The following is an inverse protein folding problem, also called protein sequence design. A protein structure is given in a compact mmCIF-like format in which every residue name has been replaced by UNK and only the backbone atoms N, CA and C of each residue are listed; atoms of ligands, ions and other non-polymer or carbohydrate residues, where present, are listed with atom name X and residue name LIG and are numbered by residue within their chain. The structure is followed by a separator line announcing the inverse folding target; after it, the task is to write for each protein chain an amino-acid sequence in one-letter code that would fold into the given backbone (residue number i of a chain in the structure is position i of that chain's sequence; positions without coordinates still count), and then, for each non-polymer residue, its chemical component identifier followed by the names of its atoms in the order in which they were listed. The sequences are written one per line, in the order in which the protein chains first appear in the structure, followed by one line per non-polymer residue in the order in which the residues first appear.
data_IF_117289342194
#
_entry.id   IF_117289342194
#
_cell.length_a   1.000
_cell.length_b   1.000
_cell.length_c   1.000
_cell.angle_alpha   90.00
_cell.angle_beta   90.00
_cell.angle_gamma   90.00
#
_symmetry.space_group_name_H-M   'P 1'
#
loop_
_entity.id
_entity.type
_entity.pdbx_description
1 polymer ?
#
# COMPACT_ATOMS: atom_id res chain seq x y z
N UNK A 1 -6.04 -17.34 37.02
CA UNK A 1 -6.88 -16.70 35.89
C UNK A 1 -6.89 -17.65 34.82
N UNK A 2 -8.30 -17.63 34.51
CA UNK A 2 -8.78 -18.42 33.09
C UNK A 2 -8.69 -18.10 32.21
N UNK A 3 -7.57 -17.81 31.24
CA UNK A 3 -7.32 -17.43 30.14
C UNK A 3 -8.00 -17.93 29.22
N UNK A 4 -8.32 -19.13 28.84
CA UNK A 4 -9.17 -19.84 28.13
C UNK A 4 -10.46 -19.51 27.97
N UNK A 5 -11.44 -19.04 29.14
CA UNK A 5 -12.46 -18.53 29.32
C UNK A 5 -12.53 -16.93 28.80
N UNK A 6 -11.56 -16.49 29.39
CA UNK A 6 -11.10 -14.84 28.43
C UNK A 6 -10.97 -14.69 26.78
N UNK A 7 -10.06 -15.47 26.21
CA UNK A 7 -9.74 -15.83 24.56
C UNK A 7 -11.09 -16.06 24.25
N UNK A 8 -11.91 -17.18 24.39
CA UNK A 8 -13.26 -17.46 24.34
C UNK A 8 -14.34 -16.34 24.29
N UNK A 9 -14.62 -15.92 25.06
CA UNK A 9 -15.08 -14.35 25.19
C UNK A 9 -14.62 -13.20 24.15
N UNK A 10 -13.29 -13.19 24.06
CA UNK A 10 -13.22 -12.19 22.79
C UNK A 10 -13.43 -12.70 21.83
N UNK A 11 -13.21 -13.53 21.36
CA UNK A 11 -13.60 -14.39 19.65
C UNK A 11 -14.91 -14.64 19.43
N UNK A 12 -15.71 -15.18 20.70
CA UNK A 12 -17.21 -14.86 20.52
C UNK A 12 -17.74 -13.33 20.07
N UNK A 13 -16.99 -12.22 21.09
CA UNK A 13 -17.16 -10.61 20.54
C UNK A 13 -16.55 -10.38 19.33
N UNK A 14 -15.38 -11.29 19.18
CA UNK A 14 -14.27 -10.68 17.05
C UNK A 14 -16.08 -10.95 16.57
N UNK A 15 -15.97 -12.32 16.40
CA UNK A 15 -17.42 -12.95 15.44
C UNK A 15 -18.46 -12.14 15.48
N UNK A 16 -18.99 -11.50 16.66
CA UNK A 16 -20.00 -10.57 16.48
C UNK A 16 -20.09 -9.42 15.95
N UNK A 17 -19.03 -9.00 15.88
CA UNK A 17 -18.29 -7.30 15.33
C UNK A 17 -18.29 -7.91 13.77
N UNK A 18 -18.01 -9.06 13.74
CA UNK A 18 -18.13 -9.59 11.95
C UNK A 18 -18.95 -9.58 11.00
N UNK A 19 -20.44 -9.88 12.56
CA UNK A 19 -21.79 -10.19 11.82
C UNK A 19 -22.20 -9.20 11.96
N UNK A 20 -22.04 -7.96 12.87
CA UNK A 20 -22.03 -6.57 12.89
C UNK A 20 -22.05 -5.95 11.48
N UNK A 21 -20.84 -5.67 11.18
CA UNK A 21 -20.09 -6.00 10.18
C UNK A 21 -20.73 -5.64 8.65
N UNK A 22 -20.75 -7.11 8.59
CA UNK A 22 -21.73 -7.75 7.38
C UNK A 22 -23.42 -6.97 7.42
N UNK A 23 -23.46 -6.88 8.43
CA UNK A 23 -24.99 -6.27 8.38
C UNK A 23 -25.09 -4.86 7.73
N UNK A 24 -23.81 -4.18 8.49
CA UNK A 24 -24.22 -2.75 8.27
C UNK A 24 -23.95 -2.92 6.83
N UNK A 25 -22.99 -3.43 6.30
CA UNK A 25 -22.56 -3.43 4.60
C UNK A 25 -23.45 -3.82 3.80
N UNK A 26 -24.46 -4.57 4.13
CA UNK A 26 -26.00 -4.93 3.65
C UNK A 26 -27.05 -3.55 3.74
N UNK A 27 -27.11 -3.14 4.81
CA UNK A 27 -27.72 -1.87 4.77
C UNK A 27 -27.05 -0.65 4.54
N UNK A 28 -26.23 -0.60 4.30
CA UNK A 28 -25.55 0.85 3.60
C UNK A 28 -25.19 0.43 1.95
N UNK A 29 -26.09 -1.02 1.72
CA UNK A 29 -25.91 -1.08 -0.01
C UNK A 29 -27.14 -0.49 -0.22
N UNK A 30 -28.28 -1.31 0.42
CA UNK A 30 -29.75 -1.20 0.60
C UNK A 30 -29.77 0.59 0.59
N UNK A 31 -29.35 1.19 1.13
CA UNK A 31 -29.59 2.71 1.61
C UNK A 31 -29.20 3.32 0.33
N UNK A 32 -27.78 2.88 -0.76
CA UNK A 32 -27.80 3.49 -2.17
C UNK A 32 -28.27 3.05 -2.89
N UNK A 33 -29.11 1.94 -2.67
CA UNK A 33 -30.52 1.84 -4.15
C UNK A 33 -31.96 2.63 -3.71
N UNK A 34 -32.37 2.74 -2.14
CA UNK A 34 -32.71 3.62 -2.02
C UNK A 34 -32.55 5.01 -2.57
N UNK A 35 -31.12 5.65 -1.93
CA UNK A 35 -30.98 6.89 -2.70
C UNK A 35 -31.02 6.96 -3.92
N UNK A 36 -30.66 6.43 -5.04
CA UNK A 36 -30.59 6.21 -6.12
C UNK A 36 -32.10 6.20 -6.92
N UNK A 37 -33.10 5.83 -6.12
CA UNK A 37 -34.91 5.25 -6.47
C UNK A 37 -35.29 6.50 -5.80
N UNK A 38 -34.81 7.42 -5.24
CA UNK A 38 -35.38 8.53 -3.95
C UNK A 38 -35.05 9.72 -5.28
N UNK A 39 -33.92 9.64 -5.79
CA UNK A 39 -33.80 10.89 -7.01
C UNK A 39 -34.30 10.31 -8.09
N UNK A 40 -34.39 9.35 -8.63
CA UNK A 40 -35.45 9.20 -9.55
C UNK A 40 -36.97 9.68 -9.66
N UNK A 41 -37.36 9.28 -8.67
CA UNK A 41 -39.24 9.46 -8.03
C UNK A 41 -39.13 10.66 -7.87
N UNK A 42 -38.01 11.83 -7.37
CA UNK A 42 -38.10 13.23 -7.24
C UNK A 42 -38.25 14.25 -8.91
N UNK A 43 -37.36 13.65 -9.58
CA UNK A 43 -37.29 14.06 -10.94
C UNK A 43 -38.60 13.69 -11.33
N UNK A 44 -39.62 12.65 -11.37
CA UNK A 44 -40.55 12.69 -12.23
C UNK A 44 -41.71 13.47 -11.20
N UNK A 45 -41.61 13.28 -10.04
CA UNK A 45 -42.47 14.29 -8.81
C UNK A 45 -42.41 15.50 -9.68
N UNK A 46 -41.36 15.95 -9.94
CA UNK A 46 -40.97 17.55 -10.13
C UNK A 46 -41.96 17.90 -11.59
N UNK A 47 -41.78 16.34 -12.40
CA UNK A 47 -42.23 16.51 -14.20
C UNK A 47 -43.80 17.02 -13.67
N UNK A 48 -44.73 15.81 -13.07
CA UNK A 48 -45.66 15.91 -12.50
C UNK A 48 -46.33 17.30 -11.67
N UNK A 49 -45.32 17.57 -10.87
CA UNK A 49 -46.07 19.24 -10.20
C UNK A 49 -46.03 19.98 -11.23
N UNK A 50 -44.90 20.45 -11.94
CA UNK A 50 -45.02 21.19 -13.51
C UNK A 50 -45.85 21.28 -14.10
N UNK A 51 -46.74 20.07 -14.49
CA UNK A 51 -47.73 19.76 -15.46
C UNK A 51 -48.97 20.41 -14.58
N UNK A 52 -49.19 19.62 -13.56
CA UNK A 52 -50.38 20.51 -13.07
C UNK A 52 -50.58 21.79 -12.84
N UNK A 53 -49.22 22.84 -12.57
CA UNK A 53 -48.87 24.09 -12.34
C UNK A 53 -49.40 24.68 -13.66
N UNK A 54 -48.85 24.23 -14.97
CA UNK A 54 -49.28 24.72 -15.96
C UNK A 54 -50.84 24.72 -16.34
N UNK A 55 -51.23 23.67 -15.74
CA UNK A 55 -52.91 23.55 -15.70
C UNK A 55 -54.25 24.25 -14.87
N UNK A 56 -53.37 24.61 -13.56
CA UNK A 56 -54.10 24.79 -12.56
C UNK A 56 -53.70 26.41 -11.80
N UNK A 57 -51.82 26.89 -12.16
CA UNK A 57 -51.54 28.17 -12.51
C UNK A 57 -51.42 28.71 -10.78
N UNK A 58 -51.18 27.43 -9.90
CA UNK A 58 -51.01 26.86 -8.68
C UNK A 58 -50.47 25.56 -8.21
N UNK A 59 -49.49 25.83 -7.01
CA UNK A 59 -48.40 25.21 -6.54
C UNK A 59 -49.63 23.37 -6.16
N UNK A 60 -49.02 22.55 -6.18
CA UNK A 60 -49.44 21.22 -5.86
C UNK A 60 -49.58 21.11 -4.20
N UNK A 61 -48.95 21.74 -3.45
CA UNK A 61 -48.87 21.59 -1.99
C UNK A 61 -50.07 22.81 -1.14
N UNK A 62 -50.59 23.44 -2.30
CA UNK A 62 -51.67 24.60 -1.71
C UNK A 62 -52.88 24.04 -2.25
N UNK A 63 -52.59 22.93 -3.07
CA UNK A 63 -53.87 22.25 -3.41
C UNK A 63 -54.57 21.14 -2.89
N UNK A 64 -53.63 20.56 -2.55
CA UNK A 64 -54.09 19.00 -1.93
C UNK A 64 -54.87 19.80 -0.83
N UNK A 65 -54.85 20.71 0.06
CA UNK A 65 -55.95 20.76 0.75
C UNK A 65 -56.98 21.94 0.27
N UNK A 66 -57.48 21.97 -0.99
CA UNK A 66 -58.51 22.28 -1.64
C UNK A 66 -59.03 21.27 -2.34
N UNK A 67 -59.68 20.33 -2.56
CA UNK A 67 -60.22 19.20 -3.21
C UNK A 67 -61.92 19.45 -3.03
N UNK A 68 -62.49 19.97 -3.47
CA UNK A 68 -63.64 21.07 -3.69
C UNK A 68 -64.37 21.09 -4.61
N UNK A 69 -64.47 20.62 -5.74
CA UNK A 69 -65.06 21.83 -6.93
C UNK A 69 -64.90 20.71 -8.21
N UNK A 70 -65.82 21.18 -9.35
CA UNK A 70 -65.66 20.75 -10.47
C UNK A 70 -64.59 21.13 -11.35
N UNK A 71 -63.80 20.50 -11.43
CA UNK A 71 -62.87 20.09 -12.39
C UNK A 71 -62.67 19.57 -13.84
N UNK A 72 -61.97 19.76 -14.50
CA UNK A 72 -62.10 19.43 -15.97
C UNK A 72 -61.85 18.11 -16.20
N UNK A 73 -61.44 17.22 -16.94
CA UNK A 73 -61.17 16.23 -16.87
C UNK A 73 -59.00 15.32 -17.02
N UNK A 74 -58.89 16.60 -17.84
CA UNK A 74 -57.12 16.16 -17.86
C UNK A 74 -56.46 17.02 -16.56
N UNK A 75 -57.12 18.20 -16.12
CA UNK A 75 -56.41 18.49 -14.66
C UNK A 75 -56.29 17.79 -13.77
N UNK A 76 -57.60 16.47 -13.66
CA UNK A 76 -58.03 15.70 -12.40
C UNK A 76 -57.38 14.46 -13.00
N UNK A 77 -56.86 14.14 -14.06
CA UNK A 77 -56.09 13.30 -14.28
C UNK A 77 -54.30 13.40 -14.06
N UNK A 78 -53.81 14.57 -14.43
CA UNK A 78 -52.49 15.42 -14.01
C UNK A 78 -52.07 15.25 -12.42
N UNK A 79 -53.33 15.65 -11.92
CA UNK A 79 -53.11 15.38 -10.27
C UNK A 79 -53.26 14.07 -9.49
N UNK A 80 -53.75 13.20 -10.50
CA UNK A 80 -53.58 11.60 -10.08
C UNK A 80 -52.43 11.53 -10.16
N UNK A 81 -51.57 11.95 -10.96
CA UNK A 81 -50.00 10.76 -11.31
C UNK A 81 -49.25 11.78 -10.67
N UNK A 82 -49.63 12.99 -10.46
CA UNK A 82 -48.90 14.21 -9.12
C UNK A 82 -48.87 13.20 -8.00
N UNK A 83 -50.29 12.76 -7.16
CA UNK A 83 -50.20 12.61 -5.97
C UNK A 83 -50.01 11.17 -6.16
N UNK A 84 -49.82 9.72 -6.69
CA UNK A 84 -49.40 8.82 -7.08
C UNK A 84 -47.68 8.69 -7.22
N UNK A 85 -47.03 9.78 -7.91
CA UNK A 85 -45.75 10.36 -7.98
C UNK A 85 -45.13 10.74 -6.00
N UNK A 86 -45.82 10.91 -5.79
CA UNK A 86 -45.80 12.15 -4.26
C UNK A 86 -45.69 10.59 -3.40
N UNK A 87 -46.48 9.73 -3.37
CA UNK A 87 -46.64 8.63 -2.08
C UNK A 87 -45.39 7.88 -2.63
N UNK A 88 -45.35 7.98 -3.72
CA UNK A 88 -43.62 6.77 -4.23
C UNK A 88 -42.54 7.49 -3.12
N UNK A 89 -42.85 8.70 -3.83
CA UNK A 89 -41.16 9.26 -3.09
C UNK A 89 -41.13 9.48 -1.49
N UNK A 90 -42.54 9.69 -0.60
CA UNK A 90 -43.00 9.46 0.43
C UNK A 90 -42.41 8.25 0.83
N UNK A 91 -42.70 7.30 0.66
CA UNK A 91 -42.34 5.96 0.85
C UNK A 91 -41.08 5.58 0.71
N UNK A 92 -40.50 5.96 -0.48
CA UNK A 92 -38.81 5.88 -0.11
C UNK A 92 -38.09 6.37 0.36
N UNK A 93 -38.96 7.42 0.80
CA UNK A 93 -38.06 8.51 1.97
C UNK A 93 -37.88 8.25 3.44
N UNK A 94 -39.51 7.31 3.36
CA UNK A 94 -39.98 6.60 5.13
C UNK A 94 -38.86 5.42 5.34
N UNK A 95 -39.03 4.43 4.02
CA UNK A 95 -38.22 3.61 4.26
C UNK A 95 -36.08 3.71 4.40
N UNK A 96 -35.99 5.17 3.52
CA UNK A 96 -34.46 5.53 3.73
C UNK A 96 -34.38 5.84 5.28
N UNK A 97 -35.17 6.42 6.07
CA UNK A 97 -35.33 7.07 7.72
C UNK A 97 -34.67 5.64 8.44
N UNK A 98 -35.59 4.39 7.50
CA UNK A 98 -35.84 3.63 8.73
C UNK A 98 -34.24 2.57 8.98
N UNK A 99 -33.71 2.38 7.26
CA UNK A 99 -32.24 1.85 6.97
C UNK A 99 -31.59 2.69 7.81
N UNK A 100 -31.50 4.04 7.32
CA UNK A 100 -30.41 4.91 8.73
C UNK A 100 -30.13 4.84 9.74
N UNK A 101 -31.58 5.04 10.27
CA UNK A 101 -32.01 4.32 12.11
C UNK A 101 -30.85 3.38 12.56
N UNK A 102 -31.28 2.10 11.42
CA UNK A 102 -30.90 0.74 11.27
C UNK A 102 -29.37 0.94 11.44
N UNK A 103 -28.35 1.36 10.19
CA UNK A 103 -27.50 2.09 10.19
C UNK A 103 -26.57 2.23 11.44
N UNK A 104 -27.22 3.45 11.92
CA UNK A 104 -26.76 3.65 13.36
C UNK A 104 -26.92 3.12 14.24
N UNK A 105 -27.87 2.31 14.64
CA UNK A 105 -27.92 1.45 16.06
C UNK A 105 -26.59 0.59 15.65
N UNK A 106 -26.84 -0.27 14.18
CA UNK A 106 -25.23 -1.36 13.90
C UNK A 106 -24.08 -0.57 14.58
N UNK A 107 -23.86 0.75 13.67
CA UNK A 107 -22.68 1.79 14.29
C UNK A 107 -22.26 1.91 16.30
N UNK A 108 -23.83 1.48 16.53
CA UNK A 108 -23.43 2.14 18.05
C UNK A 108 -22.83 0.42 18.35
N UNK A 109 -23.76 -0.84 18.27
CA UNK A 109 -23.47 -1.65 18.70
C UNK A 109 -22.03 -2.10 18.24
N UNK A 110 -21.33 -1.74 17.08
CA UNK A 110 -19.67 -1.70 16.84
C UNK A 110 -19.03 -1.22 17.42
N UNK A 111 -19.12 -0.31 18.13
CA UNK A 111 -18.62 1.24 18.68
C UNK A 111 -18.70 0.52 20.02
N UNK A 112 -19.66 -0.01 20.92
CA UNK A 112 -19.61 -0.61 22.09
C UNK A 112 -18.78 -1.68 22.10
N UNK A 113 -18.49 -2.54 21.05
CA UNK A 113 -17.06 -3.68 21.00
C UNK A 113 -15.82 -3.19 21.49
N UNK A 114 -15.68 -1.99 21.16
CA UNK A 114 -14.33 -1.26 21.45
C UNK A 114 -13.20 -2.38 20.83
N UNK A 115 -12.22 -1.65 21.02
CA UNK A 115 -10.62 -2.16 20.90
C UNK A 115 -10.36 -3.64 21.16
N UNK A 116 -11.16 -4.65 20.75
CA UNK A 116 -10.76 -6.71 20.95
C UNK A 116 -9.48 -6.48 20.93
N UNK A 117 -9.11 -6.56 19.72
CA UNK A 117 -7.93 -6.77 19.30
C UNK A 117 -6.66 -6.66 20.38
N UNK A 118 -6.66 -5.07 20.65
CA UNK A 118 -5.78 -4.58 21.53
C UNK A 118 -6.22 -5.51 23.05
N UNK A 119 -7.37 -6.20 23.10
CA UNK A 119 -7.83 -6.73 24.39
C UNK A 119 -6.90 -8.35 24.71
N UNK A 120 -7.20 -8.82 23.03
CA UNK A 120 -6.71 -9.85 22.71
C UNK A 120 -5.26 -10.17 23.07
N UNK A 121 -4.53 -9.43 22.54
CA UNK A 121 -3.40 -8.79 22.63
C UNK A 121 -2.62 -8.54 23.71
N UNK A 122 -3.23 -7.85 24.56
CA UNK A 122 -3.07 -7.89 26.26
C UNK A 122 -2.83 -8.76 26.92
N UNK A 123 -4.08 -9.97 26.80
CA UNK A 123 -4.33 -11.24 27.22
C UNK A 123 -3.33 -11.82 27.07
N UNK A 124 -2.76 -11.90 25.44
CA UNK A 124 -1.99 -12.98 24.68
C UNK A 124 -0.39 -12.90 25.74
N UNK A 125 -0.44 -11.51 25.85
CA UNK A 125 1.27 -10.95 26.66
C UNK A 125 0.99 -11.21 27.92
N UNK A 126 -0.14 -11.20 29.25
CA UNK A 126 -0.23 -11.67 30.44
C UNK A 126 -0.31 -13.07 30.40
N UNK A 127 -0.70 -13.63 29.37
CA UNK A 127 -0.39 -15.71 29.40
C UNK A 127 0.98 -15.97 29.11
N UNK A 128 1.82 -15.51 28.34
CA UNK A 128 2.83 -15.57 27.39
C UNK A 128 4.05 -15.37 29.03
N UNK A 129 3.80 -13.70 29.70
CA UNK A 129 4.72 -14.02 30.60
C UNK A 129 4.04 -14.64 31.94
N UNK A 130 2.79 -15.30 31.86
CA UNK A 130 2.64 -16.17 32.96
C UNK A 130 3.97 -18.18 32.41
N UNK A 131 3.59 -18.37 31.26
CA UNK A 131 4.40 -19.42 30.62
C UNK A 131 5.63 -19.48 30.81
N UNK A 132 6.54 -18.39 30.75
CA UNK A 132 7.70 -17.74 30.99
C UNK A 132 7.95 -17.80 32.26
N UNK A 133 7.20 -17.78 33.16
CA UNK A 133 7.70 -18.13 34.94
C UNK A 133 6.92 -19.28 35.48
N UNK A 134 6.55 -19.99 34.25
CA UNK A 134 5.88 -21.49 34.83
C UNK A 134 6.74 -22.47 33.50
N UNK A 135 7.85 -22.88 33.90
CA UNK A 135 8.48 -23.82 32.92
C UNK A 135 7.73 -24.89 32.72
N UNK A 136 7.09 -25.53 33.38
CA UNK A 136 6.22 -26.43 32.90
C UNK A 136 4.88 -26.73 32.03
N UNK A 137 4.84 -25.39 31.51
CA UNK A 137 3.99 -24.75 30.20
C UNK A 137 4.35 -24.49 29.04
N UNK A 138 5.90 -24.04 29.31
CA UNK A 138 6.83 -23.44 28.21
C UNK A 138 7.02 -24.88 26.86
N UNK A 139 6.60 -25.18 26.17
CA UNK A 139 6.81 -26.32 25.41
C UNK A 139 7.75 -26.47 24.36
N UNK A 140 8.77 -27.06 23.95
CA UNK A 140 9.35 -27.75 23.05
C UNK A 140 8.83 -26.76 21.99
N UNK A 141 7.37 -26.54 21.64
CA UNK A 141 6.79 -26.08 19.93
C UNK A 141 7.12 -25.16 19.95
N UNK A 142 6.79 -24.43 21.24
CA UNK A 142 6.95 -22.83 21.60
C UNK A 142 8.28 -21.83 21.58
N UNK A 143 9.32 -22.84 22.22
CA UNK A 143 10.49 -22.96 21.71
C UNK A 143 11.34 -22.63 20.93
N UNK A 144 11.02 -23.43 19.66
CA UNK A 144 11.32 -23.90 18.33
C UNK A 144 10.82 -22.77 17.35
N UNK A 145 9.48 -22.39 17.78
CA UNK A 145 8.77 -20.95 17.17
C UNK A 145 9.55 -19.65 17.47
N UNK A 146 10.10 -19.58 18.70
CA UNK A 146 10.49 -18.43 19.09
C UNK A 146 12.05 -18.27 18.73
N UNK A 147 12.82 -19.58 18.49
CA UNK A 147 14.18 -19.21 17.71
C UNK A 147 13.97 -19.28 16.75
N UNK A 148 12.96 -19.48 15.65
CA UNK A 148 12.46 -19.86 14.32
C UNK A 148 12.55 -18.36 14.18
N UNK A 149 11.74 -17.32 14.69
CA UNK A 149 11.42 -15.56 14.84
C UNK A 149 12.69 -15.39 14.78
N UNK A 150 13.38 -15.65 15.92
CA UNK A 150 14.90 -14.69 15.68
C UNK A 150 15.71 -14.88 15.04
N UNK A 151 15.56 -16.14 14.07
CA UNK A 151 16.73 -16.61 12.68
C UNK A 151 15.61 -15.75 11.62
N UNK A 152 14.85 -15.89 11.73
CA UNK A 152 13.58 -14.74 10.68
C UNK A 152 13.62 -13.24 10.79
N UNK A 153 13.65 -12.95 12.09
CA UNK A 153 14.10 -11.10 11.87
C UNK A 153 15.38 -10.85 12.03
N UNK A 154 16.31 -11.73 12.13
CA UNK A 154 17.72 -11.54 12.00
C UNK A 154 17.84 -11.35 10.11
N UNK A 155 17.29 -12.63 9.35
CA UNK A 155 17.64 -12.73 7.87
C UNK A 155 16.62 -11.02 7.54
N UNK A 156 15.82 -10.85 7.84
CA UNK A 156 14.70 -9.42 7.28
C UNK A 156 15.51 -8.27 7.49
N UNK A 157 16.57 -8.25 8.49
CA UNK A 157 17.06 -7.27 9.10
C UNK A 157 18.32 -6.96 8.21
N UNK A 158 18.90 -8.04 7.84
CA UNK A 158 20.21 -8.46 6.26
C UNK A 158 19.29 -7.32 5.24
N UNK A 159 18.42 -8.83 4.91
CA UNK A 159 17.67 -8.09 3.71
C UNK A 159 17.78 -6.58 3.70
N UNK A 160 17.05 -5.63 4.75
CA UNK A 160 16.90 -4.35 4.92
C UNK A 160 17.93 -3.64 4.11
N UNK A 161 19.52 -4.31 5.20
CA UNK A 161 20.53 -3.46 5.03
C UNK A 161 21.31 -3.73 4.28
N UNK A 162 20.83 -4.76 3.09
CA UNK A 162 21.06 -4.88 1.52
C UNK A 162 20.52 -4.11 0.85
N UNK A 163 19.02 -4.11 1.20
CA UNK A 163 18.40 -3.24 -0.04
C UNK A 163 19.25 -1.85 0.33
N UNK A 164 19.14 -1.08 1.68
CA UNK A 164 19.61 0.15 1.63
C UNK A 164 20.66 0.70 1.03
N UNK A 165 21.92 -0.32 1.05
CA UNK A 165 23.33 0.02 0.43
C UNK A 165 22.85 -0.17 -1.45
N UNK A 166 21.92 -1.04 -1.67
CA UNK A 166 21.83 -1.11 -3.09
C UNK A 166 21.18 0.16 -3.39
N UNK A 167 20.02 0.57 -2.80
CA UNK A 167 19.86 1.87 -3.42
C UNK A 167 20.52 2.89 -2.97
N UNK A 168 21.58 2.87 -2.37
CA UNK A 168 22.17 4.38 -2.35
C UNK A 168 23.32 4.04 -3.23
N UNK A 169 23.80 2.79 -3.75
CA UNK A 169 24.36 2.39 -4.99
C UNK A 169 23.71 2.90 -6.41
N UNK A 170 22.62 2.71 -6.39
CA UNK A 170 21.45 2.87 -7.65
C UNK A 170 21.79 4.46 -8.04
N UNK A 171 21.53 5.50 -6.84
CA UNK A 171 21.05 6.50 -7.15
C UNK A 171 22.81 7.25 -7.07
N UNK A 172 24.21 6.65 -7.01
CA UNK A 172 25.09 6.71 -7.12
C UNK A 172 25.71 6.98 -8.45
N UNK A 173 25.39 5.62 -9.31
CA UNK A 173 25.45 5.19 -10.67
C UNK A 173 24.91 5.86 -11.75
N UNK A 174 23.47 6.47 -11.30
CA UNK A 174 22.74 7.29 -12.18
C UNK A 174 23.31 8.97 -11.78
N UNK A 175 24.33 9.47 -11.05
CA UNK A 175 24.67 10.55 -10.69
C UNK A 175 26.34 10.64 -11.46
N UNK A 176 26.52 9.38 -11.73
CA UNK A 176 27.73 8.96 -12.61
C UNK A 176 27.47 9.28 -14.22
N UNK A 177 26.54 8.55 -14.79
CA UNK A 177 25.67 9.18 -16.02
C UNK A 177 25.53 10.18 -16.08
N UNK A 178 24.80 11.02 -15.10
CA UNK A 178 24.63 12.29 -15.59
C UNK A 178 25.81 13.24 -15.70
N UNK A 179 26.65 12.67 -15.09
CA UNK A 179 28.30 13.31 -15.37
C UNK A 179 29.03 13.43 -16.60
N UNK A 180 28.73 11.78 -16.78
CA UNK A 180 28.95 11.27 -18.04
C UNK A 180 28.73 11.52 -19.53
N UNK A 181 27.54 11.68 -19.21
CA UNK A 181 26.48 12.40 -19.92
C UNK A 181 27.11 13.99 -20.45
N UNK A 182 27.21 14.42 -19.36
CA UNK A 182 27.37 16.03 -19.18
C UNK A 182 29.01 15.95 -20.08
N UNK A 183 29.39 15.17 -20.34
CA UNK A 183 31.16 15.04 -20.64
C UNK A 183 31.11 15.11 -21.95
N UNK A 184 30.12 13.83 -22.22
CA UNK A 184 30.20 13.60 -23.76
C UNK A 184 29.60 14.68 -24.45
N UNK A 185 28.62 15.64 -23.96
CA UNK A 185 27.76 16.67 -24.72
C UNK A 185 28.95 17.91 -25.01
N UNK A 186 29.85 18.19 -24.12
CA UNK A 186 30.81 19.18 -24.16
C UNK A 186 32.04 19.13 -25.64
N UNK A 187 32.41 17.25 -25.46
CA UNK A 187 32.95 16.98 -26.64
C UNK A 187 32.62 17.46 -27.93
N UNK A 188 31.13 17.30 -28.46
CA UNK A 188 30.63 17.81 -29.62
C UNK A 188 30.61 18.94 -30.03
N UNK A 189 30.75 19.98 -28.98
CA UNK A 189 31.30 21.80 -29.33
C UNK A 189 33.11 21.99 -29.61
N UNK A 190 33.75 21.19 -29.27
CA UNK A 190 34.79 21.33 -29.70
C UNK A 190 35.48 21.23 -31.03
N UNK A 191 34.62 20.41 -31.42
CA UNK A 191 34.29 19.90 -33.10
C UNK A 191 34.24 20.86 -33.89
N UNK A 192 33.18 22.34 -33.52
CA UNK A 192 33.22 23.68 -33.65
C UNK A 192 33.88 25.12 -33.60
N UNK A 193 35.16 24.45 -33.03
CA UNK A 193 36.02 25.67 -33.03
C UNK A 193 36.13 26.78 -32.16
N UNK A 194 36.05 26.10 -30.74
CA UNK A 194 35.91 26.95 -29.07
C UNK A 194 37.24 26.13 -28.77
N UNK A 195 38.43 27.34 -28.92
CA UNK A 195 39.86 27.51 -27.95
C UNK A 195 39.84 27.38 -26.68
N UNK A 196 40.87 26.94 -26.38
CA UNK A 196 41.10 27.14 -24.44
C UNK A 196 40.08 26.68 -23.02
N UNK A 197 39.35 27.81 -23.67
CA UNK A 197 38.33 27.78 -22.30
C UNK A 197 37.38 26.20 -22.36
N UNK A 198 37.00 25.39 -23.76
CA UNK A 198 36.85 24.73 -23.87
C UNK A 198 37.33 23.23 -23.18
N UNK A 199 38.73 23.35 -23.24
CA UNK A 199 39.32 22.53 -22.61
C UNK A 199 39.36 22.40 -20.93
N UNK A 200 39.29 23.34 -20.24
CA UNK A 200 39.26 23.89 -18.70
C UNK A 200 37.82 23.71 -18.21
N UNK A 201 36.82 23.63 -18.95
CA UNK A 201 35.06 23.11 -18.39
C UNK A 201 35.65 21.62 -18.92
N UNK A 202 35.86 21.46 -20.06
CA UNK A 202 35.98 19.46 -20.05
C UNK A 202 36.69 18.77 -18.69
N UNK A 203 37.95 19.51 -18.34
CA UNK A 203 38.80 19.02 -17.02
C UNK A 203 37.36 19.20 -15.91
N UNK A 204 36.87 20.13 -15.51
CA UNK A 204 36.17 19.94 -14.53
C UNK A 204 34.76 18.52 -14.60
N UNK A 205 34.47 18.83 -15.79
CA UNK A 205 33.56 17.88 -15.46
C UNK A 205 33.79 16.28 -15.80
N UNK A 206 34.97 15.44 -16.10
CA UNK A 206 35.89 14.79 -15.83
C UNK A 206 36.23 14.34 -14.63
N UNK A 207 36.69 15.44 -13.91
CA UNK A 207 36.88 15.03 -12.51
C UNK A 207 35.60 15.11 -11.69
N UNK A 208 34.87 15.71 -12.01
CA UNK A 208 33.12 15.49 -11.13
C UNK A 208 32.71 14.23 -11.45
N UNK A 209 32.97 13.55 -13.28
CA UNK A 209 32.52 12.33 -13.05
C UNK A 209 33.67 11.21 -12.39
N UNK A 210 34.97 11.11 -12.38
CA UNK A 210 35.94 10.74 -11.75
C UNK A 210 35.27 10.02 -10.01
N UNK A 211 34.99 11.88 -9.01
CA UNK A 211 34.83 11.64 -8.13
C UNK A 211 32.96 10.90 -8.17
N UNK A 212 32.37 11.08 -8.97
CA UNK A 212 30.97 10.29 -8.38
C UNK A 212 31.68 8.61 -8.83
N UNK A 213 32.57 8.12 -9.57
CA UNK A 213 32.97 6.93 -10.21
C UNK A 213 33.43 6.44 -8.63
N UNK A 214 34.36 6.96 -7.98
CA UNK A 214 34.89 6.74 -6.46
C UNK A 214 34.19 6.44 -5.94
N UNK A 215 32.84 7.01 -5.48
CA UNK A 215 32.04 7.09 -4.79
C UNK A 215 30.38 5.93 -5.14
N UNK A 216 30.65 5.78 -6.58
CA UNK A 216 30.07 4.32 -6.42
C UNK A 216 30.72 2.97 -6.67
N UNK A 217 32.06 3.39 -6.53
CA UNK A 217 32.83 2.27 -5.93
C UNK A 217 32.52 2.13 -4.50
N UNK A 218 32.55 2.78 -3.70
CA UNK A 218 32.53 2.74 -2.25
C UNK A 218 31.40 1.93 -2.02
N UNK A 219 30.15 2.64 -2.41
CA UNK A 219 29.02 1.79 -2.27
C UNK A 219 28.60 0.54 -2.96
N UNK A 220 29.33 0.52 -4.07
CA UNK A 220 29.41 -1.26 -4.30
C UNK A 220 30.15 -1.99 -3.58
N UNK A 221 31.17 -2.08 -3.02
CA UNK A 221 32.06 -2.53 -2.03
C UNK A 221 30.92 -2.41 -0.91
N UNK A 222 30.73 -1.94 -0.12
CA UNK A 222 29.35 -1.86 0.67
C UNK A 222 28.47 -2.88 0.50
N UNK A 223 27.96 -2.40 -0.79
CA UNK A 223 26.29 -3.83 -1.34
C UNK A 223 27.18 -5.03 -1.29
N UNK A 224 28.04 -5.08 -2.11
CA UNK A 224 28.94 -6.48 -2.06
C UNK A 224 28.71 -7.06 -0.78
N UNK A 225 29.51 -6.35 0.44
CA UNK A 225 29.66 -7.06 1.76
C UNK A 225 28.03 -7.18 2.33
N UNK A 226 26.95 -6.72 2.06
CA UNK A 226 26.22 -6.69 2.32
C UNK A 226 25.28 -8.67 2.16
N UNK A 227 25.31 -8.18 1.08
CA UNK A 227 25.21 -9.07 -0.02
C UNK A 227 25.74 -10.73 0.33
N UNK A 228 26.89 -10.60 0.80
CA UNK A 228 27.43 -11.57 0.81
C UNK A 228 27.80 -12.28 2.83
N UNK A 229 26.79 -11.39 3.45
CA UNK A 229 26.39 -11.55 5.02
C UNK A 229 25.16 -12.43 4.41
N UNK A 230 24.26 -11.64 3.66
CA UNK A 230 22.91 -12.54 3.25
C UNK A 230 23.31 -14.35 3.08
N UNK A 231 24.50 -14.31 1.69
CA UNK A 231 24.85 -15.66 1.53
C UNK A 231 25.22 -16.91 2.50
N UNK A 232 25.22 -16.54 3.88
CA UNK A 232 24.68 -17.48 4.79
C UNK A 232 23.61 -18.05 5.27
N UNK A 233 22.71 -17.22 4.93
CA UNK A 233 21.26 -17.61 5.57
C UNK A 233 20.40 -17.70 4.46
N UNK A 234 20.87 -17.65 3.05
CA UNK A 234 19.51 -18.03 2.29
C UNK A 234 20.35 -18.50 0.85
N UNK A 235 19.98 -19.52 0.03
CA UNK A 235 20.22 -19.85 -1.28
C UNK A 235 19.95 -19.33 -2.25
N UNK A 236 20.17 -17.99 -1.89
CA UNK A 236 20.42 -16.99 -2.83
C UNK A 236 21.90 -17.94 -3.91
N UNK A 237 21.60 -18.38 -4.91
CA UNK A 237 21.98 -18.85 -5.91
C UNK A 237 22.07 -17.55 -7.12
N UNK A 238 22.13 -15.97 -6.09
CA UNK A 238 22.56 -15.48 -6.86
C UNK A 238 24.14 -15.48 -7.08
N UNK A 239 24.46 -15.49 -8.68
CA UNK A 239 25.72 -15.30 -9.05
C UNK A 239 26.29 -14.12 -8.59
N UNK A 240 26.59 -14.53 -7.12
CA UNK A 240 27.61 -13.55 -5.78
C UNK A 240 28.82 -13.09 -6.48
N UNK A 241 29.47 -14.56 -6.74
CA UNK A 241 30.80 -14.72 -7.77
C UNK A 241 30.92 -14.00 -8.42
N UNK A 242 29.86 -14.24 -9.87
CA UNK A 242 29.81 -13.14 -11.09
C UNK A 242 29.28 -11.35 -10.83
N UNK A 243 29.14 -11.23 -9.86
CA UNK A 243 28.78 -9.79 -9.09
C UNK A 243 29.94 -9.10 -8.89
N UNK A 244 30.17 -10.01 -8.01
CA UNK A 244 31.89 -10.07 -7.51
C UNK A 244 33.08 -9.57 -8.76
N UNK A 245 33.12 -10.75 -9.86
CA UNK A 245 33.90 -10.59 -10.46
C UNK A 245 33.69 -9.43 -11.65
N UNK A 246 32.44 -8.83 -11.61
CA UNK A 246 31.69 -7.87 -12.15
C UNK A 246 32.58 -6.62 -11.65
N UNK A 247 32.16 -6.72 -10.03
CA UNK A 247 32.71 -5.18 -9.46
C UNK A 247 33.97 -5.18 -9.53
N UNK A 248 35.23 -6.37 -9.48
CA UNK A 248 36.34 -6.14 -9.73
C UNK A 248 37.13 -6.06 -11.17
N UNK A 249 36.20 -6.49 -12.04
CA UNK A 249 36.47 -6.26 -13.52
C UNK A 249 36.29 -4.97 -13.95
N UNK A 250 35.25 -4.11 -13.85
CA UNK A 250 34.59 -2.90 -13.86
C UNK A 250 35.03 -1.86 -13.47
N UNK A 251 35.49 -1.53 -12.08
CA UNK A 251 36.51 -0.66 -11.56
C UNK A 251 37.49 -1.04 -11.78
N UNK A 252 38.93 -1.78 -12.00
CA UNK A 252 40.31 -2.10 -12.21
C UNK A 252 40.34 -1.24 -13.71
N UNK A 253 38.97 -1.93 -14.78
CA UNK A 253 39.59 -1.22 -16.41
C UNK A 253 38.44 0.10 -16.56
N UNK A 254 38.21 0.63 -15.35
CA UNK A 254 37.52 1.66 -15.58
C UNK A 254 38.48 3.16 -15.36
N UNK A 255 39.52 3.24 -13.93
CA UNK A 255 40.51 3.84 -14.01
C UNK A 255 41.33 4.18 -14.65
N UNK A 256 42.19 3.06 -15.35
CA UNK A 256 42.90 2.41 -16.11
C UNK A 256 43.06 3.75 -17.49
N UNK A 257 42.08 3.84 -18.17
CA UNK A 257 42.03 3.97 -19.23
C UNK A 257 41.26 4.95 -20.01
N UNK A 258 40.17 5.59 -19.39
CA UNK A 258 39.14 6.71 -19.83
C UNK A 258 39.78 7.87 -19.99
N UNK A 259 40.95 8.02 -20.63
CA UNK A 259 41.59 9.36 -21.23
C UNK A 259 41.34 9.55 -22.91
N UNK A 260 40.56 8.69 -23.12
CA UNK A 260 40.16 9.21 -24.60
C UNK A 260 38.96 9.47 -24.78
N UNK A 261 38.81 9.75 -26.41
CA UNK A 261 36.55 9.88 -26.30
C UNK A 261 35.54 8.65 -26.75
N UNK A 262 36.64 7.80 -26.92
CA UNK A 262 35.16 6.62 -27.41
C UNK A 262 35.55 5.96 -26.24
N UNK A 263 36.02 6.52 -24.67
CA UNK A 263 36.09 5.62 -23.41
C UNK A 263 34.95 6.18 -22.67
N UNK A 264 34.50 7.34 -23.32
CA UNK A 264 33.22 7.91 -22.54
C UNK A 264 31.82 6.77 -22.84
N UNK A 265 31.82 6.43 -23.97
CA UNK A 265 31.04 5.43 -24.51
C UNK A 265 31.40 4.41 -23.90
N UNK A 266 32.25 3.66 -23.60
CA UNK A 266 32.82 2.62 -23.05
C UNK A 266 32.40 2.55 -21.30
N UNK A 267 32.68 3.78 -20.89
CA UNK A 267 32.29 4.41 -19.52
C UNK A 267 30.27 4.14 -19.44
N UNK A 268 29.75 4.72 -19.98
CA UNK A 268 28.45 4.80 -19.73
C UNK A 268 27.89 3.42 -20.35
N UNK A 269 28.07 2.62 -21.11
CA UNK A 269 27.92 1.10 -21.50
C UNK A 269 28.19 0.23 -20.29
N UNK A 270 29.15 0.20 -19.28
CA UNK A 270 29.86 -0.19 -18.22
C UNK A 270 28.28 0.27 -16.83
N UNK A 271 28.73 1.37 -16.59
CA UNK A 271 27.94 2.02 -15.68
C UNK A 271 26.04 1.66 -15.91
N UNK A 272 25.30 1.34 -16.95
CA UNK A 272 24.64 1.07 -17.80
C UNK A 272 24.01 -0.43 -17.42
N UNK A 273 25.44 -1.50 -17.90
CA UNK A 273 25.13 -2.73 -17.29
C UNK A 273 25.35 -3.02 -15.59
N UNK A 274 25.97 -1.75 -14.78
CA UNK A 274 25.76 -2.00 -13.09
C UNK A 274 24.41 -1.89 -12.85
N UNK A 275 23.95 -0.68 -13.45
CA UNK A 275 22.91 -0.59 -13.04
C UNK A 275 21.79 -1.20 -13.75
N UNK A 276 21.65 -2.09 -14.28
CA UNK A 276 20.64 -3.23 -14.95
C UNK A 276 20.88 -4.61 -13.26
N UNK A 277 22.23 -4.59 -13.46
CA UNK A 277 22.85 -5.95 -12.69
C UNK A 277 22.13 -5.35 -10.94
N UNK A 278 22.61 -4.45 -10.36
CA UNK A 278 22.19 -3.94 -9.10
C UNK A 278 20.65 -3.72 -9.32
N UNK A 279 20.13 -3.06 -9.58
CA UNK A 279 18.46 -3.09 -9.60
C UNK A 279 17.96 -4.85 -10.09
N UNK A 280 18.82 -5.66 -10.89
CA UNK A 280 17.88 -6.91 -10.73
C UNK A 280 18.41 -8.02 -9.76
N UNK A 281 19.62 -7.43 -8.74
CA UNK A 281 19.61 -7.90 -7.17
C UNK A 281 18.93 -7.12 -5.94
N UNK A 282 18.61 -5.73 -6.10
CA UNK A 282 17.46 -5.34 -5.78
C UNK A 282 15.92 -6.14 -5.66
N UNK A 283 15.34 -6.44 -6.65
CA UNK A 283 14.12 -6.60 -6.64
C UNK A 283 14.07 -8.42 -6.51
N UNK A 284 15.34 -8.58 -6.38
CA UNK A 284 15.49 -10.17 -5.75
C UNK A 284 15.33 -10.31 -4.62
N UNK A 285 16.25 -9.44 -3.68
CA UNK A 285 15.79 -9.04 -2.45
C UNK A 285 14.76 -8.74 -1.69
N UNK A 286 13.95 -7.70 -2.65
CA UNK A 286 12.49 -7.43 -2.56
C UNK A 286 11.68 -8.58 -2.05
N UNK A 287 11.79 -9.55 -3.05
CA UNK A 287 11.30 -10.84 -3.29
C UNK A 287 11.52 -11.44 -1.78
N UNK A 288 12.70 -11.53 -1.54
CA UNK A 288 12.65 -12.24 -0.75
C UNK A 288 12.62 -12.03 0.98
N UNK A 289 12.69 -10.93 1.03
CA UNK A 289 12.06 -10.16 1.82
C UNK A 289 10.68 -9.92 2.21
N UNK A 290 9.90 -10.39 1.23
CA UNK A 290 8.48 -10.19 1.12
C UNK A 290 8.39 -12.10 2.14
N UNK A 291 8.96 -12.85 1.16
CA UNK A 291 8.91 -14.25 1.62
C UNK A 291 8.92 -14.39 3.05
N UNK A 292 10.23 -13.34 3.84
CA UNK A 292 10.72 -13.40 5.13
C UNK A 292 9.61 -13.04 6.31
N UNK A 293 9.51 -11.93 5.55
CA UNK A 293 8.07 -11.41 6.29
C UNK A 293 7.05 -12.42 6.47
N UNK A 294 6.39 -12.63 5.48
CA UNK A 294 5.29 -13.44 5.18
C UNK A 294 5.55 -14.88 5.95
N UNK A 295 6.39 -15.25 6.22
CA UNK A 295 7.09 -16.45 6.77
C UNK A 295 7.17 -16.22 8.56
N UNK A 296 7.15 -14.64 9.04
CA UNK A 296 7.80 -14.19 10.37
C UNK A 296 5.84 -14.12 10.32
N UNK A 297 4.97 -13.47 9.99
CA UNK A 297 3.70 -13.32 9.82
C UNK A 297 3.10 -14.72 10.16
N UNK A 298 3.26 -15.75 9.97
CA UNK A 298 2.94 -17.14 9.79
C UNK A 298 3.29 -17.51 11.20
N UNK A 299 4.63 -17.32 11.40
CA UNK A 299 5.06 -18.23 12.62
C UNK A 299 4.50 -17.30 14.19
N UNK A 300 4.21 -16.18 13.78
CA UNK A 300 3.34 -15.50 14.30
C UNK A 300 2.00 -16.02 14.94
N UNK A 301 1.48 -15.95 14.02
CA UNK A 301 0.09 -17.05 14.40
C UNK A 301 -0.08 -18.14 14.41
N UNK A 302 1.25 -19.15 14.35
CA UNK A 302 1.31 -20.45 15.50
C UNK A 302 1.60 -19.90 16.52
N UNK A 303 2.59 -18.65 17.09
CA UNK A 303 2.78 -18.70 18.68
C UNK A 303 1.90 -18.44 18.93
N UNK A 304 1.04 -17.43 18.53
CA UNK A 304 -0.33 -16.59 18.87
C UNK A 304 -1.66 -18.24 19.45
N UNK A 305 -1.42 -18.98 18.30
CA UNK A 305 -2.60 -20.19 18.62
C UNK A 305 -1.97 -20.79 19.78
N UNK A 306 -0.27 -21.31 19.85
CA UNK A 306 0.54 -22.28 21.11
C UNK A 306 0.16 -21.72 22.03
N UNK A 307 0.08 -20.48 22.26
CA UNK A 307 0.45 -19.74 23.73
C UNK A 307 -1.34 -19.76 24.26
N UNK A 308 -2.27 -19.55 23.31
CA UNK A 308 -3.93 -19.83 23.01
C UNK A 308 -4.10 -21.22 23.81
N UNK A 309 -3.33 -22.48 23.33
CA UNK A 309 -3.61 -23.79 24.39
C UNK A 309 -3.07 -24.20 25.06
N UNK A 310 -1.64 -23.41 25.25
CA UNK A 310 -1.08 -23.59 26.78
C UNK A 310 -1.96 -23.48 28.20
#
# INVERSE_FOLDING_TARGET
MNFNEGFKEIRFKMKEKERLQSLKSRAEYQQKELMERKGELQEILKKEEKDVEKLEGMSLTRFIHMIKGDMDDALFKEQQEAIAAKMKYDGVCSELELVNSEIENVRRQIYALGDLEGQYMALIREKEEYIKNNPAFYTDELEAIVEKQAEVRRTIKELQEALYAGRELMVALEGVKESLSSAEGWGVYDMMGGGFIATMAKHSRLDEASERINTAQSLLTRFHRELKDLGEYLDISIDIGSFLGFADYFFDNFFTDWTVQNKIHDAMARVEDAVYRVNSLISKIEGQLDEAQEEFEKLEKQRLEVIERA
#
